data_IF_500641837292
#
_entry.id   IF_500641837292
#
_cell.length_a   1.000
_cell.length_b   1.000
_cell.length_c   1.000
_cell.angle_alpha   90.00
_cell.angle_beta   90.00
_cell.angle_gamma   90.00
#
_symmetry.space_group_name_H-M   'P 1'
#
loop_
_entity.id
_entity.type
_entity.pdbx_description
1 polymer ?
#
# COMPACT_ATOMS: atom_id res chain seq x y z
N UNK A 1 -46.06 -18.95 -27.61
CA UNK A 1 -45.02 -19.94 -27.50
C UNK A 1 -44.06 -18.79 -26.52
N UNK A 2 -43.68 -19.45 -25.46
CA UNK A 2 -43.08 -18.92 -23.94
C UNK A 2 -41.26 -18.70 -24.70
N UNK A 3 -41.25 -17.24 -24.66
CA UNK A 3 -39.93 -16.96 -24.67
C UNK A 3 -38.80 -17.06 -23.40
N UNK A 4 -38.38 -18.11 -22.68
CA UNK A 4 -37.38 -18.13 -21.90
C UNK A 4 -36.45 -16.59 -21.47
N UNK A 5 -36.79 -16.34 -19.94
CA UNK A 5 -35.76 -15.45 -19.70
C UNK A 5 -34.46 -15.93 -19.41
N UNK A 6 -33.33 -15.52 -19.74
CA UNK A 6 -31.87 -15.75 -19.20
C UNK A 6 -31.73 -14.56 -17.97
N UNK A 7 -31.51 -14.90 -16.83
CA UNK A 7 -31.46 -14.30 -15.75
C UNK A 7 -29.72 -14.13 -15.67
N UNK A 8 -29.78 -12.28 -15.62
CA UNK A 8 -28.22 -12.35 -16.18
C UNK A 8 -28.08 -12.30 -14.66
N UNK A 9 -26.97 -12.74 -14.65
CA UNK A 9 -26.25 -12.96 -13.22
C UNK A 9 -25.88 -11.77 -12.62
N UNK A 10 -25.97 -11.57 -11.07
CA UNK A 10 -25.55 -10.03 -10.77
C UNK A 10 -23.84 -9.99 -10.41
N UNK A 11 -22.92 -9.96 -11.60
CA UNK A 11 -21.75 -9.60 -11.66
C UNK A 11 -21.55 -8.49 -10.41
N UNK A 12 -20.87 -8.99 -8.88
CA UNK A 12 -20.83 -8.06 -7.63
C UNK A 12 -19.66 -6.91 -7.79
N UNK A 13 -20.59 -5.45 -7.82
CA UNK A 13 -19.91 -4.24 -8.74
C UNK A 13 -18.75 -3.63 -7.76
N UNK A 14 -17.45 -3.93 -8.42
CA UNK A 14 -16.50 -2.90 -8.26
C UNK A 14 -16.54 -1.64 -8.27
N UNK A 15 -16.82 -0.83 -6.74
CA UNK A 15 -16.72 0.59 -7.07
C UNK A 15 -15.98 1.36 -8.03
N UNK A 16 -16.14 1.82 -9.24
CA UNK A 16 -15.58 2.85 -10.03
C UNK A 16 -15.78 4.05 -9.30
N UNK A 17 -14.31 4.02 -8.23
CA UNK A 17 -13.93 5.40 -7.87
C UNK A 17 -13.52 6.45 -8.76
N UNK A 18 -14.87 7.08 -8.92
CA UNK A 18 -14.59 8.54 -9.96
C UNK A 18 -13.81 9.20 -10.39
N UNK A 19 -12.61 8.88 -11.38
CA UNK A 19 -11.53 9.43 -11.93
C UNK A 19 -11.03 10.86 -11.80
N UNK A 20 -12.12 11.68 -11.60
CA UNK A 20 -12.29 12.92 -11.02
C UNK A 20 -11.76 13.12 -9.45
N UNK A 21 -12.17 12.40 -8.64
CA UNK A 21 -11.41 12.32 -7.46
C UNK A 21 -9.86 12.03 -7.08
N UNK A 22 -9.55 11.33 -8.12
CA UNK A 22 -7.80 11.15 -7.83
C UNK A 22 -7.36 11.69 -8.37
N UNK A 23 -7.58 12.88 -8.90
CA UNK A 23 -6.89 14.45 -9.70
C UNK A 23 -5.30 14.84 -8.93
N UNK A 24 -4.52 14.96 -8.89
CA UNK A 24 -3.76 15.58 -8.46
C UNK A 24 -3.82 17.34 -8.48
N UNK A 25 -4.47 17.79 -8.02
CA UNK A 25 -4.25 19.19 -7.99
C UNK A 25 -3.30 20.34 -6.95
N UNK A 26 -2.67 19.79 -5.76
CA UNK A 26 -1.86 20.34 -5.07
C UNK A 26 -0.82 20.20 -5.92
N UNK A 27 -0.12 21.65 -5.74
CA UNK A 27 1.55 21.73 -5.55
C UNK A 27 2.51 21.50 -4.80
N UNK A 28 3.58 20.46 -5.05
CA UNK A 28 4.75 20.67 -4.15
C UNK A 28 5.90 20.82 -4.37
N UNK A 29 6.65 22.24 -3.55
CA UNK A 29 8.13 22.22 -4.04
C UNK A 29 9.11 21.90 -3.22
N UNK A 30 9.80 21.16 -3.47
CA UNK A 30 11.58 21.20 -2.45
C UNK A 30 12.65 21.52 -2.69
N UNK A 31 13.39 22.15 -2.75
CA UNK A 31 14.40 22.92 -2.81
C UNK A 31 15.84 21.30 -1.60
N UNK A 32 16.74 21.30 -3.08
CA UNK A 32 17.40 20.31 -2.22
C UNK A 32 19.14 20.88 -2.42
N UNK A 33 20.29 20.24 -1.51
CA UNK A 33 21.80 20.48 -1.80
C UNK A 33 22.39 19.73 -3.03
N UNK A 34 23.47 19.90 -3.46
CA UNK A 34 23.86 19.72 -4.29
C UNK A 34 24.39 18.05 -4.52
N UNK A 35 24.51 18.26 -3.13
CA UNK A 35 24.44 16.19 -2.74
C UNK A 35 23.67 15.46 -2.44
N UNK A 36 22.23 15.84 -2.17
CA UNK A 36 21.02 15.30 -2.03
C UNK A 36 21.05 15.30 -3.87
N UNK A 37 20.91 16.03 -4.03
CA UNK A 37 20.22 16.00 -5.70
C UNK A 37 21.17 14.99 -6.49
N UNK A 38 22.17 15.14 -6.33
CA UNK A 38 23.42 13.81 -6.65
C UNK A 38 23.02 12.54 -6.08
N UNK A 39 22.64 12.53 -5.09
CA UNK A 39 22.13 10.98 -4.43
C UNK A 39 20.92 10.68 -5.11
N UNK A 40 20.02 11.42 -5.26
CA UNK A 40 18.90 11.24 -6.03
C UNK A 40 19.04 10.72 -7.33
N UNK A 41 19.73 11.36 -7.84
CA UNK A 41 19.79 11.15 -9.71
C UNK A 41 20.54 10.26 -9.93
N UNK A 42 21.73 9.54 -9.30
CA UNK A 42 22.58 8.54 -8.89
C UNK A 42 21.71 7.30 -8.14
N UNK A 43 20.79 7.26 -7.34
CA UNK A 43 19.78 6.39 -7.10
C UNK A 43 18.99 6.09 -8.82
N UNK A 44 17.89 7.15 -9.19
CA UNK A 44 17.15 7.33 -10.26
C UNK A 44 17.70 6.45 -11.41
N UNK A 45 19.37 6.80 -11.52
CA UNK A 45 19.91 5.75 -12.97
C UNK A 45 20.30 4.63 -12.57
N UNK A 46 20.32 4.36 -11.38
CA UNK A 46 20.84 2.71 -10.91
C UNK A 46 19.84 1.90 -10.93
N UNK A 47 18.75 2.10 -11.00
CA UNK A 47 17.14 1.54 -10.98
C UNK A 47 16.54 1.88 -12.01
N UNK A 48 17.38 2.72 -13.11
CA UNK A 48 16.13 2.88 -14.44
C UNK A 48 15.11 3.99 -14.24
N UNK A 49 15.12 4.49 -13.27
CA UNK A 49 13.51 5.51 -13.11
C UNK A 49 13.65 6.88 -13.65
N UNK A 50 12.36 6.61 -14.39
CA UNK A 50 12.28 7.70 -15.69
C UNK A 50 11.67 8.94 -15.14
N UNK A 51 10.14 8.18 -14.26
CA UNK A 51 9.56 9.76 -13.31
C UNK A 51 10.17 10.04 -12.04
N UNK A 52 11.05 11.04 -12.10
CA UNK A 52 11.89 11.51 -10.72
C UNK A 52 10.62 11.80 -9.56
N UNK A 53 9.46 12.71 -10.28
CA UNK A 53 8.66 13.06 -9.31
C UNK A 53 7.41 12.49 -8.98
N UNK A 54 7.19 10.96 -9.91
CA UNK A 54 6.66 9.70 -9.45
C UNK A 54 7.15 9.34 -8.32
N UNK A 55 8.11 8.93 -8.38
CA UNK A 55 9.73 8.12 -7.25
C UNK A 55 9.30 8.92 -5.81
N UNK A 56 9.24 10.31 -6.43
CA UNK A 56 9.80 11.31 -4.39
C UNK A 56 8.14 10.71 -4.01
N UNK A 57 6.94 11.30 -5.03
CA UNK A 57 5.56 11.56 -3.96
C UNK A 57 5.38 10.01 -3.40
N UNK A 58 5.64 8.95 -4.52
CA UNK A 58 5.48 7.58 -3.85
C UNK A 58 6.20 6.87 -2.57
N UNK A 59 7.60 7.79 -2.19
CA UNK A 59 8.16 7.32 -1.25
C UNK A 59 7.89 7.98 -0.21
N UNK A 60 7.49 9.18 -0.36
CA UNK A 60 6.91 10.25 0.35
C UNK A 60 5.74 9.35 1.50
N UNK A 61 5.15 9.20 0.39
CA UNK A 61 2.92 8.82 0.96
C UNK A 61 3.40 7.25 0.87
N UNK A 62 4.09 6.46 0.64
CA UNK A 62 4.61 5.19 1.68
C UNK A 62 5.28 5.42 2.65
N UNK A 63 6.26 6.48 3.19
CA UNK A 63 6.75 6.57 4.22
C UNK A 63 5.41 7.21 5.58
N UNK A 64 4.89 8.39 4.86
CA UNK A 64 3.91 8.33 5.95
C UNK A 64 2.33 7.56 6.44
N UNK A 65 2.26 6.89 5.11
CA UNK A 65 1.10 5.62 5.70
C UNK A 65 1.92 4.57 6.52
N UNK A 66 3.50 4.10 6.41
CA UNK A 66 4.12 2.94 7.14
C UNK A 66 4.13 3.78 8.34
N UNK A 67 4.44 4.98 8.85
CA UNK A 67 4.16 5.51 10.26
C UNK A 67 3.28 5.41 10.45
N UNK A 68 2.32 6.02 10.09
CA UNK A 68 0.48 5.90 10.79
C UNK A 68 -0.05 4.50 11.07
N UNK A 69 0.52 3.38 10.24
CA UNK A 69 0.35 2.15 10.77
C UNK A 69 0.71 1.39 11.50
N UNK A 70 1.93 2.08 12.21
CA UNK A 70 2.85 1.89 13.38
C UNK A 70 2.66 2.66 14.35
N UNK A 71 2.05 4.02 14.65
CA UNK A 71 1.41 4.60 15.31
C UNK A 71 -0.33 4.40 15.51
N UNK A 72 -1.29 3.72 14.87
CA UNK A 72 -1.98 3.35 14.77
C UNK A 72 -2.33 2.02 16.35
N UNK A 73 -3.11 2.88 17.36
CA UNK A 73 -3.45 2.39 18.54
C UNK A 73 -3.65 0.80 18.22
N UNK A 74 -3.48 -0.92 18.56
CA UNK A 74 -3.42 -1.36 18.44
C UNK A 74 -4.01 -2.11 19.85
N UNK A 75 -5.20 -3.09 19.94
CA UNK A 75 -5.41 -3.72 20.97
C UNK A 75 -4.24 -4.25 22.02
N UNK A 76 -3.31 -4.85 21.50
CA UNK A 76 -2.21 -5.51 22.05
C UNK A 76 -0.92 -4.89 21.75
N UNK A 77 0.16 -4.11 22.81
CA UNK A 77 1.39 -4.12 21.90
C UNK A 77 2.16 -5.08 21.82
N UNK A 78 3.09 -5.42 20.87
CA UNK A 78 4.21 -6.15 20.96
C UNK A 78 4.53 -6.95 21.23
N UNK A 79 4.82 -6.59 22.59
CA UNK A 79 5.49 -7.38 24.24
C UNK A 79 4.42 -8.36 24.61
N UNK A 80 2.98 -7.30 24.22
CA UNK A 80 1.63 -8.01 25.12
C UNK A 80 1.84 -9.55 23.55
N UNK A 81 1.58 -9.43 22.60
CA UNK A 81 1.54 -10.60 21.72
C UNK A 81 2.52 -11.64 21.70
N UNK A 82 3.78 -11.02 22.15
CA UNK A 82 4.87 -12.12 22.55
C UNK A 82 4.64 -13.23 23.91
N UNK A 83 3.98 -12.82 24.86
CA UNK A 83 3.17 -13.38 25.62
C UNK A 83 2.68 -14.38 25.77
N UNK A 84 1.77 -14.07 24.41
CA UNK A 84 0.64 -15.06 23.82
C UNK A 84 1.65 -16.23 23.45
N UNK A 85 1.88 -17.48 23.68
CA UNK A 85 2.67 -18.65 23.18
C UNK A 85 1.47 -19.22 23.17
N UNK A 86 1.41 -19.39 21.50
CA UNK A 86 0.15 -20.56 21.27
C UNK A 86 0.98 -21.85 21.28
N UNK A 87 0.75 -22.61 21.86
CA UNK A 87 1.37 -24.13 22.43
C UNK A 87 0.75 -24.58 20.61
N UNK A 88 0.75 -24.72 19.74
CA UNK A 88 0.76 -25.54 19.18
C UNK A 88 1.05 -26.89 19.33
N UNK A 89 0.79 -27.38 19.54
CA UNK A 89 0.74 -28.80 19.72
C UNK A 89 0.84 -29.87 18.47
N UNK A 90 2.42 -30.13 18.10
CA UNK A 90 1.90 -30.54 16.92
C UNK A 90 1.30 -31.84 16.76
N UNK A 91 0.50 -32.10 15.94
CA UNK A 91 -0.39 -33.36 15.48
C UNK A 91 0.71 -34.35 15.33
N UNK A 92 0.34 -35.33 16.34
CA UNK A 92 1.40 -36.47 15.85
C UNK A 92 0.67 -37.21 14.99
N UNK A 93 1.95 -37.75 13.93
CA UNK A 93 1.28 -38.36 12.90
C UNK A 93 0.91 -39.80 13.04
N UNK A 94 0.87 -40.30 14.58
CA UNK A 94 0.69 -42.06 14.43
C UNK A 94 -0.56 -41.95 15.69
N UNK A 95 -2.21 -42.11 15.16
CA UNK A 95 -2.95 -42.27 15.75
C UNK A 95 -3.46 -43.17 15.16
#
# INVERSE_FOLDING_TARGET
MAKKKHKKDKKSGDRTISSSFLRRTHQVTVLLNEKEKEAIDSYCKKYNITNKSKFIRETIIRQVMDTFLTDYPTLFDKEDMDKIKVTSKPLSPFA
#
